data_IF_717076229362
#
_entry.id   IF_717076229362
#
_cell.length_a   1.000
_cell.length_b   1.000
_cell.length_c   1.000
_cell.angle_alpha   90.00
_cell.angle_beta   90.00
_cell.angle_gamma   90.00
#
_symmetry.space_group_name_H-M   'P 1'
#
loop_
_entity.id
_entity.type
_entity.pdbx_description
1 polymer ?
#
# COMPACT_ATOMS: atom_id res chain seq x y z
N UNK A 1 4.83 25.40 20.23
CA UNK A 1 4.02 24.87 21.35
C UNK A 1 3.62 24.05 21.41
N UNK A 2 4.24 22.94 22.49
CA UNK A 2 4.20 21.46 22.90
C UNK A 2 2.61 21.90 22.58
N UNK A 3 2.25 20.20 22.88
CA UNK A 3 1.48 19.11 22.94
C UNK A 3 0.96 18.18 24.32
N UNK A 4 1.57 18.63 25.22
CA UNK A 4 1.03 18.30 26.74
C UNK A 4 -0.10 18.71 27.20
N UNK A 5 -0.66 19.76 27.02
CA UNK A 5 -2.01 20.64 27.55
C UNK A 5 -3.45 19.15 26.73
N UNK A 6 -2.79 19.70 25.61
CA UNK A 6 -4.08 18.65 24.00
C UNK A 6 -3.63 17.23 24.87
N UNK A 7 -3.15 16.74 24.71
CA UNK A 7 -2.86 15.40 25.07
C UNK A 7 -3.50 15.06 26.37
N UNK A 8 -3.21 15.58 27.47
CA UNK A 8 -3.78 15.63 29.02
C UNK A 8 -5.46 15.57 29.03
N UNK A 9 -5.80 16.70 28.37
CA UNK A 9 -7.50 16.91 27.90
C UNK A 9 -8.17 16.08 27.12
N UNK A 10 -7.13 15.49 26.37
CA UNK A 10 -7.87 14.77 25.25
C UNK A 10 -8.62 12.56 26.25
N UNK A 11 -7.44 12.70 27.55
CA UNK A 11 -7.57 11.94 28.42
C UNK A 11 -8.74 12.04 29.57
N UNK A 12 -9.22 13.56 29.22
CA UNK A 12 -10.21 13.83 30.34
C UNK A 12 -9.23 14.31 31.75
N UNK A 13 -8.09 14.11 31.62
CA UNK A 13 -7.47 14.67 32.71
C UNK A 13 -7.68 15.84 33.23
N UNK A 14 -7.38 16.13 34.26
CA UNK A 14 -6.97 17.61 35.45
C UNK A 14 -5.39 18.01 35.66
N UNK A 15 -4.76 18.94 35.67
CA UNK A 15 -3.35 18.80 36.12
C UNK A 15 -2.73 18.00 37.42
N UNK A 16 -3.73 17.87 38.53
CA UNK A 16 -3.31 16.93 39.86
C UNK A 16 -3.79 15.41 39.24
N UNK A 17 -4.93 14.95 38.20
CA UNK A 17 -4.71 13.49 38.10
C UNK A 17 -3.96 12.97 37.34
N UNK A 18 -3.24 13.92 36.49
CA UNK A 18 -2.00 13.46 35.71
C UNK A 18 -0.72 13.41 36.37
N UNK A 19 -0.44 14.12 37.31
CA UNK A 19 0.67 14.14 38.44
C UNK A 19 0.43 12.78 38.92
N UNK A 20 -0.73 12.57 39.52
CA UNK A 20 -1.11 11.49 40.59
C UNK A 20 -0.69 9.94 39.39
N UNK A 21 -1.49 10.19 38.39
CA UNK A 21 -1.12 9.09 37.21
C UNK A 21 0.15 8.20 36.88
N UNK A 22 0.78 9.87 36.82
CA UNK A 22 2.06 9.44 36.51
C UNK A 22 3.34 9.16 37.56
N UNK A 23 2.47 9.47 38.96
CA UNK A 23 3.65 8.73 39.91
C UNK A 23 2.85 7.42 40.74
N UNK A 24 1.95 7.03 40.52
CA UNK A 24 1.20 5.72 40.63
C UNK A 24 2.07 5.09 39.28
N UNK A 25 2.09 5.21 38.17
CA UNK A 25 2.93 4.41 37.67
C UNK A 25 4.48 4.74 37.37
N UNK A 26 4.91 4.85 38.47
CA UNK A 26 6.20 5.25 38.66
C UNK A 26 7.72 6.14 37.47
N UNK A 27 6.81 6.63 36.71
CA UNK A 27 6.74 6.70 35.17
C UNK A 27 7.72 8.70 35.90
N UNK A 28 7.19 9.56 36.57
CA UNK A 28 7.96 10.56 36.65
C UNK A 28 7.31 11.22 37.57
N UNK A 29 7.99 11.72 38.76
CA UNK A 29 7.80 12.48 40.05
C UNK A 29 8.12 14.13 39.52
N UNK A 30 6.75 14.90 39.42
CA UNK A 30 6.22 16.19 39.16
C UNK A 30 5.57 16.36 39.89
N UNK A 31 5.66 18.11 39.64
CA UNK A 31 3.96 19.15 40.58
C UNK A 31 3.09 19.79 39.43
N UNK A 32 1.41 19.66 40.02
CA UNK A 32 0.60 20.05 39.16
C UNK A 32 1.30 21.31 38.82
N UNK A 33 2.38 22.41 39.27
CA UNK A 33 2.60 23.42 38.89
C UNK A 33 3.29 23.55 38.03
N UNK A 34 4.48 22.17 37.83
CA UNK A 34 5.40 22.11 37.57
C UNK A 34 4.82 22.09 35.87
N UNK A 35 4.07 21.18 35.96
CA UNK A 35 3.32 20.54 34.12
C UNK A 35 2.73 21.93 33.81
N UNK A 36 1.73 22.59 34.45
CA UNK A 36 0.95 23.68 34.06
C UNK A 36 1.98 24.41 33.76
N UNK A 37 3.35 24.95 33.97
CA UNK A 37 4.33 25.88 33.91
C UNK A 37 5.13 25.02 31.93
N UNK A 38 5.44 23.52 32.02
CA UNK A 38 5.75 23.12 30.77
C UNK A 38 4.34 23.40 30.10
N UNK A 39 3.10 22.70 30.26
CA UNK A 39 1.84 23.05 28.99
C UNK A 39 2.31 24.70 28.20
N UNK A 40 2.17 25.47 29.36
CA UNK A 40 2.20 27.39 28.82
C UNK A 40 3.66 27.47 28.10
N UNK A 41 4.89 26.77 27.85
CA UNK A 41 5.95 26.87 27.56
C UNK A 41 6.62 27.89 28.61
N UNK A 42 6.15 27.77 29.86
CA UNK A 42 7.24 29.36 30.14
C UNK A 42 8.57 27.97 31.65
N UNK A 43 8.31 27.16 31.08
CA UNK A 43 9.43 26.62 31.25
C UNK A 43 9.49 25.15 30.40
N UNK A 44 10.95 25.04 30.06
CA UNK A 44 11.48 23.89 29.36
C UNK A 44 11.55 22.74 29.87
N UNK A 45 10.62 21.30 29.60
CA UNK A 45 11.20 20.16 30.65
C UNK A 45 12.46 19.20 30.09
N UNK A 46 13.51 18.49 30.71
CA UNK A 46 14.28 18.03 30.59
C UNK A 46 14.31 17.27 29.63
N UNK A 47 15.36 16.56 28.71
CA UNK A 47 15.20 15.78 27.80
C UNK A 47 14.76 14.32 28.79
N UNK A 48 14.75 13.71 29.51
CA UNK A 48 14.35 12.95 30.41
C UNK A 48 12.96 12.89 30.90
N UNK A 49 12.57 13.87 31.18
CA UNK A 49 11.37 14.61 30.99
C UNK A 49 10.32 14.47 30.23
N UNK A 50 11.04 14.98 29.02
CA UNK A 50 10.27 14.83 27.69
C UNK A 50 9.60 13.14 27.40
N UNK A 51 10.79 12.28 27.28
CA UNK A 51 10.69 10.88 27.20
C UNK A 51 9.68 10.37 28.04
N UNK A 52 9.67 10.86 29.57
CA UNK A 52 8.84 10.37 30.29
C UNK A 52 7.27 10.98 30.35
N UNK A 53 7.46 11.91 29.58
CA UNK A 53 5.97 12.61 29.54
C UNK A 53 5.08 11.57 27.97
N UNK A 54 6.42 11.55 26.67
CA UNK A 54 5.98 10.45 25.75
C UNK A 54 5.71 9.51 26.10
N UNK A 55 6.05 8.57 27.21
CA UNK A 55 5.71 6.99 27.59
C UNK A 55 4.62 7.21 27.93
N UNK A 56 4.03 8.28 28.77
CA UNK A 56 2.80 8.25 29.52
C UNK A 56 1.75 8.35 28.42
N UNK A 57 1.63 9.09 27.80
CA UNK A 57 1.12 9.67 26.64
C UNK A 57 1.55 8.57 25.67
N UNK A 58 1.91 7.72 25.30
CA UNK A 58 2.02 6.81 24.18
C UNK A 58 2.85 7.51 22.82
N UNK A 59 3.01 8.41 22.66
CA UNK A 59 3.34 9.16 21.87
C UNK A 59 4.70 9.74 21.37
N UNK A 60 5.27 9.74 20.20
CA UNK A 60 6.57 10.27 20.20
C UNK A 60 7.29 11.54 20.97
N UNK A 61 8.44 11.46 21.27
CA UNK A 61 8.85 13.12 21.88
C UNK A 61 8.64 14.18 20.79
N UNK A 62 9.33 13.79 19.55
CA UNK A 62 8.25 15.10 18.52
C UNK A 62 7.23 15.28 18.78
N UNK A 63 5.89 14.54 18.53
CA UNK A 63 4.83 14.81 18.42
C UNK A 63 3.94 15.47 19.46
N UNK A 64 4.86 14.80 20.47
CA UNK A 64 4.63 15.34 22.13
C UNK A 64 4.92 17.45 22.12
N UNK A 65 6.39 17.48 21.70
CA UNK A 65 6.61 18.62 21.48
C UNK A 65 6.28 19.47 20.37
N UNK A 66 5.36 18.76 19.49
CA UNK A 66 4.51 19.96 18.68
C UNK A 66 5.73 19.67 17.15
N UNK A 67 6.38 19.15 16.95
CA UNK A 67 7.55 19.06 15.65
C UNK A 67 7.04 18.59 14.62
N UNK A 68 6.29 17.38 14.80
CA UNK A 68 5.61 16.37 14.07
C UNK A 68 4.22 16.76 13.45
N UNK A 69 3.57 16.52 12.49
CA UNK A 69 1.80 16.76 11.68
C UNK A 69 1.40 15.88 13.13
N UNK A 70 0.33 16.57 13.16
CA UNK A 70 -1.54 15.71 13.57
C UNK A 70 -2.01 15.09 12.14
N UNK A 71 -2.87 13.90 12.65
CA UNK A 71 -3.15 13.56 11.95
C UNK A 71 -4.22 14.63 11.03
N UNK A 72 -5.01 15.41 11.75
CA UNK A 72 -6.02 16.17 11.34
C UNK A 72 -4.58 17.33 10.20
N UNK A 73 -3.81 17.38 10.66
CA UNK A 73 -2.77 18.51 9.60
C UNK A 73 -2.32 17.74 8.37
N UNK A 74 -2.11 16.68 8.29
CA UNK A 74 -1.94 15.19 7.53
C UNK A 74 -3.07 15.23 6.28
N UNK A 75 -4.17 15.08 7.25
CA UNK A 75 -5.58 15.05 6.16
C UNK A 75 -5.71 16.62 5.72
N UNK A 76 -5.03 17.82 6.18
CA UNK A 76 -5.30 18.88 5.41
C UNK A 76 -4.53 19.51 4.36
N UNK A 77 -3.42 18.63 4.38
CA UNK A 77 -2.42 19.00 3.48
C UNK A 77 -2.79 18.02 2.29
N UNK A 78 -3.37 16.65 2.66
CA UNK A 78 -3.53 15.93 1.38
C UNK A 78 -4.67 16.43 0.64
N UNK A 79 -5.83 16.83 1.46
CA UNK A 79 -6.94 17.32 0.77
C UNK A 79 -6.00 18.55 0.05
N UNK A 80 -5.72 19.68 0.69
CA UNK A 80 -4.93 20.43 -0.30
C UNK A 80 -4.49 20.26 -1.25
N UNK A 81 -3.62 19.30 -1.09
CA UNK A 81 -2.48 18.80 -2.51
C UNK A 81 -3.25 18.14 -3.68
N UNK A 82 -4.21 17.31 -3.50
CA UNK A 82 -5.32 16.51 -4.08
C UNK A 82 -6.29 17.38 -5.00
N UNK A 83 -6.57 18.54 -4.26
CA UNK A 83 -7.40 19.54 -4.91
C UNK A 83 -6.68 20.68 -5.70
N UNK A 84 -5.26 20.58 -5.07
CA UNK A 84 -4.50 21.58 -5.68
C UNK A 84 -4.58 22.12 -7.62
N UNK A 85 -4.67 23.16 -8.25
CA UNK A 85 -5.40 23.15 -9.70
C UNK A 85 -3.89 22.96 -10.54
N UNK A 86 -3.50 22.28 -11.52
CA UNK A 86 -2.71 22.01 -12.37
C UNK A 86 -2.46 23.49 -13.07
N UNK A 87 -2.24 24.52 -12.26
CA UNK A 87 -2.20 25.94 -13.41
C UNK A 87 -1.38 25.55 -14.76
N UNK A 88 -0.63 24.54 -14.65
CA UNK A 88 0.49 24.26 -16.15
C UNK A 88 -0.07 22.86 -16.22
N UNK A 89 -0.37 22.84 -17.24
CA UNK A 89 -0.36 21.57 -18.25
C UNK A 89 1.09 21.47 -18.30
N UNK A 90 1.60 21.32 -17.62
CA UNK A 90 3.67 21.86 -17.68
C UNK A 90 4.21 21.19 -16.38
N UNK A 91 4.24 21.08 -15.17
CA UNK A 91 4.92 20.37 -14.14
C UNK A 91 4.96 19.32 -13.34
N UNK A 92 4.94 18.32 -13.70
CA UNK A 92 5.14 17.08 -12.48
C UNK A 92 4.49 16.42 -12.78
N UNK A 93 4.77 15.03 -13.19
CA UNK A 93 4.20 13.95 -13.22
C UNK A 93 3.50 12.98 -11.77
N UNK A 94 4.06 13.43 -11.34
CA UNK A 94 3.69 13.14 -9.72
C UNK A 94 2.55 13.65 -9.12
N UNK A 95 1.99 14.70 -9.47
CA UNK A 95 0.75 15.49 -8.89
C UNK A 95 -0.54 14.89 -9.32
N UNK A 96 -0.06 14.64 -10.71
CA UNK A 96 -1.32 13.35 -11.31
C UNK A 96 -1.42 12.07 -11.09
N UNK A 97 0.19 11.54 -10.93
CA UNK A 97 0.39 10.21 -10.19
C UNK A 97 -0.26 10.20 -8.77
N UNK A 98 -0.41 10.98 -7.61
CA UNK A 98 -0.40 11.04 -6.67
C UNK A 98 -2.55 11.22 -6.93
N UNK A 99 -3.03 12.02 -7.80
CA UNK A 99 -4.62 12.15 -7.48
C UNK A 99 -4.88 10.94 -8.29
N UNK A 100 -4.26 10.17 -9.10
CA UNK A 100 -4.60 9.07 -9.78
C UNK A 100 -4.65 7.89 -9.00
N UNK A 101 -4.07 7.57 -7.99
CA UNK A 101 -3.14 6.58 -6.92
C UNK A 101 -4.14 7.09 -5.83
N UNK A 102 -4.68 8.10 -5.67
CA UNK A 102 -5.80 8.06 -3.85
C UNK A 102 -6.93 7.56 -5.12
N UNK A 103 -7.16 8.17 -6.25
CA UNK A 103 -9.33 7.55 -6.90
C UNK A 103 -8.41 6.20 -7.28
N UNK A 104 -8.11 5.52 -7.60
CA UNK A 104 -7.85 3.78 -7.82
C UNK A 104 -7.66 3.04 -6.14
N UNK A 105 -6.68 3.27 -5.43
CA UNK A 105 -6.83 2.83 -3.59
C UNK A 105 -8.59 2.86 -3.51
N UNK A 106 -8.99 3.95 -3.60
CA UNK A 106 -10.47 4.22 -3.38
C UNK A 106 -11.69 3.19 -3.80
N UNK A 107 -11.26 3.19 -5.30
CA UNK A 107 -12.18 2.32 -5.99
C UNK A 107 -11.55 0.57 -5.69
N UNK A 108 -10.54 0.69 -5.44
CA UNK A 108 -10.44 -0.93 -5.01
C UNK A 108 -10.38 -1.71 -3.58
N UNK A 109 -10.43 -0.24 -2.58
CA UNK A 109 -11.12 -0.69 -1.14
C UNK A 109 -12.39 -0.16 -0.90
N UNK A 110 -13.28 0.48 -1.61
CA UNK A 110 -14.32 0.45 -1.30
C UNK A 110 -15.38 0.96 -2.51
N UNK A 111 -16.56 1.15 -2.55
CA UNK A 111 -17.66 1.13 -3.15
C UNK A 111 -18.65 2.85 -3.21
N UNK A 112 -17.30 3.62 -2.43
CA UNK A 112 -17.60 5.26 -2.09
C UNK A 112 -16.95 6.30 -3.50
N UNK A 113 -17.39 7.14 -3.96
CA UNK A 113 -17.23 8.05 -4.77
C UNK A 113 -15.66 8.28 -4.50
N UNK A 114 -15.08 8.51 -5.41
CA UNK A 114 -13.60 9.01 -5.47
C UNK A 114 -13.47 10.44 -4.52
N UNK A 115 -12.66 11.29 -4.10
CA UNK A 115 -13.07 12.39 -3.37
C UNK A 115 -13.51 13.63 -4.27
N UNK A 116 -13.34 13.60 -5.74
CA UNK A 116 -13.00 15.01 -6.21
C UNK A 116 -15.32 14.88 -6.34
N UNK A 117 -15.78 13.81 -6.79
CA UNK A 117 -17.11 13.58 -7.07
C UNK A 117 -17.88 13.51 -5.17
N UNK A 118 -17.29 14.30 -4.36
CA UNK A 118 -18.01 14.66 -3.01
C UNK A 118 -18.28 15.63 -3.78
N UNK A 119 -18.05 16.76 -4.26
CA UNK A 119 -18.59 18.12 -4.72
C UNK A 119 -19.39 17.97 -5.77
N UNK A 120 -20.10 19.56 -6.23
CA UNK A 120 -20.64 19.64 -7.34
C UNK A 120 -19.57 19.93 -8.72
N UNK A 121 -20.21 19.38 -9.46
CA UNK A 121 -19.21 19.53 -10.76
C UNK A 121 -18.71 20.47 -11.23
N UNK A 122 -19.41 21.75 -11.22
CA UNK A 122 -18.94 23.24 -11.20
C UNK A 122 -18.33 23.58 -10.08
N UNK A 123 -18.08 22.98 -9.16
CA UNK A 123 -17.40 23.74 -7.86
C UNK A 123 -16.46 24.21 -8.09
N UNK A 124 -15.67 25.52 -8.09
CA UNK A 124 -14.00 26.17 -7.63
C UNK A 124 -13.41 25.86 -6.51
N UNK A 125 -14.07 25.31 -5.49
CA UNK A 125 -13.33 25.77 -4.28
C UNK A 125 -13.43 24.32 -3.57
N UNK A 126 -12.88 23.50 -3.01
CA UNK A 126 -13.28 22.61 -2.37
C UNK A 126 -12.78 22.34 -0.44
N UNK A 127 -13.57 22.99 -0.27
CA UNK A 127 -13.57 23.30 1.57
C UNK A 127 -13.35 21.82 2.06
N UNK A 128 -12.16 21.52 3.15
CA UNK A 128 -12.20 20.44 4.37
C UNK A 128 -13.36 20.36 5.11
N UNK A 129 -14.93 20.04 4.49
CA UNK A 129 -15.54 20.36 5.94
C UNK A 129 -15.94 18.98 6.54
N UNK A 130 -16.54 19.43 7.71
CA UNK A 130 -16.33 18.16 8.91
C UNK A 130 -16.99 16.91 8.05
N UNK A 131 -17.55 16.71 7.36
CA UNK A 131 -18.03 15.75 6.66
C UNK A 131 -17.09 15.01 5.43
N UNK A 132 -16.50 15.80 4.83
CA UNK A 132 -15.10 15.33 3.86
C UNK A 132 -13.71 15.23 4.77
N UNK A 133 -13.45 15.71 5.70
CA UNK A 133 -12.18 15.50 6.95
C UNK A 133 -12.69 13.79 7.55
N UNK A 134 -14.18 13.89 7.50
CA UNK A 134 -14.29 12.31 8.12
C UNK A 134 -14.04 11.23 7.28
N UNK A 135 -14.48 11.96 5.72
CA UNK A 135 -14.10 10.80 4.78
C UNK A 135 -12.76 10.56 4.65
N UNK A 136 -11.90 11.12 4.36
CA UNK A 136 -10.56 11.17 4.65
C UNK A 136 -9.83 10.16 5.75
N UNK A 137 -10.43 10.37 7.01
CA UNK A 137 -10.06 10.03 7.84
C UNK A 137 -10.32 8.43 7.82
N UNK A 138 -11.51 7.94 7.81
CA UNK A 138 -12.25 6.55 7.27
C UNK A 138 -11.56 5.71 6.35
N UNK A 139 -11.57 6.47 5.01
CA UNK A 139 -10.87 5.53 4.11
C UNK A 139 -9.19 5.29 4.57
N UNK A 140 -8.89 6.52 5.26
CA UNK A 140 -6.91 6.46 4.63
C UNK A 140 -6.81 6.18 6.24
N UNK A 141 -7.12 5.73 7.43
CA UNK A 141 -6.92 5.41 8.73
C UNK A 141 -5.76 4.47 8.62
N UNK A 142 -5.44 3.68 8.34
CA UNK A 142 -4.46 2.61 8.82
C UNK A 142 -3.03 3.72 7.86
N UNK A 143 -3.04 4.15 6.64
CA UNK A 143 -2.16 4.66 6.46
C UNK A 143 -1.84 5.82 6.74
N UNK A 144 -2.87 6.72 7.54
CA UNK A 144 -2.71 8.04 8.47
C UNK A 144 -2.15 7.78 9.53
N UNK A 145 -2.27 6.49 10.68
CA UNK A 145 -1.76 6.11 11.56
C UNK A 145 0.15 5.63 11.21
N UNK A 146 0.31 5.31 10.22
CA UNK A 146 1.23 4.80 9.91
C UNK A 146 2.57 5.10 10.75
N UNK A 147 3.94 4.75 11.02
CA UNK A 147 4.69 5.22 11.58
C UNK A 147 6.09 5.96 11.07
N UNK A 148 5.89 6.15 9.57
CA UNK A 148 6.34 7.00 8.60
C UNK A 148 5.74 8.53 8.38
N UNK A 149 4.19 8.79 8.62
CA UNK A 149 3.49 10.00 8.96
C UNK A 149 3.91 10.44 10.19
N UNK A 150 3.50 9.66 10.85
CA UNK A 150 3.71 10.25 12.54
C UNK A 150 5.45 10.97 12.86
N UNK A 151 6.15 10.49 12.35
CA UNK A 151 7.30 10.82 12.07
C UNK A 151 7.76 12.21 11.17
N UNK A 152 7.37 12.27 10.75
CA UNK A 152 7.16 13.56 9.51
C UNK A 152 7.53 15.02 10.42
N UNK A 153 8.98 15.89 10.09
CA UNK A 153 8.55 16.76 11.14
C UNK A 153 8.01 18.13 10.15
N UNK A 154 7.52 19.11 11.12
CA UNK A 154 6.63 20.34 10.29
C UNK A 154 7.54 21.00 9.61
N UNK A 155 7.24 21.74 8.58
CA UNK A 155 8.03 22.38 7.49
C UNK A 155 8.05 21.76 6.23
N UNK A 156 8.06 20.50 6.19
CA UNK A 156 8.12 19.91 4.94
C UNK A 156 7.18 19.26 4.78
N UNK A 157 6.11 20.40 3.68
CA UNK A 157 4.97 19.44 3.15
C UNK A 157 4.92 18.45 1.77
N UNK A 158 5.81 18.31 1.51
CA UNK A 158 6.06 17.14 0.38
C UNK A 158 6.06 15.99 1.03
N UNK A 159 7.12 15.96 2.26
CA UNK A 159 7.34 14.64 2.90
C UNK A 159 6.03 14.01 3.16
N UNK A 160 5.22 14.71 3.69
CA UNK A 160 3.93 14.60 3.81
C UNK A 160 3.46 13.56 2.82
N UNK A 161 2.87 14.54 1.45
CA UNK A 161 2.53 13.82 0.28
C UNK A 161 3.43 12.45 -0.52
N UNK A 162 4.45 12.46 -0.28
CA UNK A 162 5.83 11.73 -0.50
C UNK A 162 5.32 10.40 0.39
N UNK A 163 5.60 10.60 1.29
CA UNK A 163 5.03 9.69 2.41
C UNK A 163 3.50 8.77 1.87
N UNK A 164 2.67 9.51 2.02
CA UNK A 164 1.13 8.83 1.95
C UNK A 164 1.15 8.21 0.76
N UNK A 165 1.57 9.25 -0.13
CA UNK A 165 1.90 8.67 -1.44
C UNK A 165 2.25 7.15 -1.29
N UNK A 166 3.24 6.89 -0.92
CA UNK A 166 4.23 5.66 -0.88
C UNK A 166 3.74 4.50 -0.40
N UNK A 167 2.89 5.10 0.53
CA UNK A 167 1.68 4.35 1.68
C UNK A 167 0.97 3.65 1.09
N UNK A 168 0.14 4.44 0.29
CA UNK A 168 -0.92 4.14 -0.82
C UNK A 168 -0.30 2.94 -1.82
N UNK A 169 0.67 3.37 -2.58
CA UNK A 169 1.35 2.30 -3.51
C UNK A 169 1.44 0.92 -2.78
N UNK A 170 2.10 0.79 -1.96
CA UNK A 170 2.55 -0.41 -1.25
C UNK A 170 0.79 -1.19 -0.92
N UNK A 171 -0.05 -0.32 -0.74
CA UNK A 171 -1.49 -1.23 -0.31
C UNK A 171 -1.80 -1.44 -2.26
N UNK A 172 -2.05 -0.49 -2.83
CA UNK A 172 -2.40 -0.92 -4.74
C UNK A 172 -1.74 -1.96 -5.12
N UNK A 173 -0.02 -2.53 -4.33
CA UNK A 173 0.59 -3.38 -4.80
C UNK A 173 0.01 -4.99 -4.47
N UNK A 174 -0.75 -4.60 -3.41
CA UNK A 174 -1.33 -5.68 -3.05
C UNK A 174 -2.80 -6.20 -3.55
N UNK A 175 -3.34 -5.49 -4.33
CA UNK A 175 -4.50 -5.70 -5.42
C UNK A 175 -4.52 -6.06 -6.59
N UNK A 176 -2.91 -5.23 -7.19
CA UNK A 176 -2.60 -5.23 -8.50
C UNK A 176 -1.68 -6.82 -8.81
N UNK A 177 -1.80 -7.63 -7.92
CA UNK A 177 -0.98 -8.34 -8.17
C UNK A 177 -1.70 -9.46 -9.14
N UNK A 178 -0.94 -10.20 -10.13
CA UNK A 178 -1.41 -10.82 -11.73
C UNK A 178 -2.10 -11.90 -10.60
N UNK A 179 -2.35 -12.39 -9.56
CA UNK A 179 -2.61 -13.34 -8.98
C UNK A 179 -4.45 -12.79 -8.64
N UNK A 180 -4.88 -11.82 -8.49
CA UNK A 180 -5.90 -11.05 -7.78
C UNK A 180 -6.46 -10.29 -9.36
N UNK A 181 -5.66 -10.52 -10.69
CA UNK A 181 -6.32 -9.78 -12.20
C UNK A 181 -7.70 -10.29 -11.87
N UNK A 182 -8.58 -10.02 -12.42
CA UNK A 182 -10.15 -10.42 -12.84
C UNK A 182 -10.24 -11.46 -13.60
N UNK A 183 -11.29 -11.85 -14.04
CA UNK A 183 -11.13 -13.21 -15.44
C UNK A 183 -10.91 -12.21 -16.57
N UNK A 184 -11.39 -11.33 -16.94
CA UNK A 184 -10.95 -9.90 -18.33
C UNK A 184 -9.49 -9.56 -17.87
N UNK A 185 -9.27 -9.18 -16.64
CA UNK A 185 -7.59 -8.61 -16.30
C UNK A 185 -6.74 -10.25 -16.72
N UNK A 186 -7.14 -11.55 -16.75
CA UNK A 186 -6.14 -12.23 -17.06
C UNK A 186 -6.26 -12.24 -18.44
N UNK A 187 -7.00 -12.59 -19.36
CA UNK A 187 -7.71 -12.20 -20.63
C UNK A 187 -6.91 -11.52 -21.10
N UNK A 188 -7.07 -9.74 -20.89
CA UNK A 188 -6.05 -8.63 -20.90
C UNK A 188 -4.59 -9.04 -20.87
N UNK A 189 -4.06 -9.45 -19.60
CA UNK A 189 -2.79 -10.02 -19.54
C UNK A 189 -2.18 -11.31 -20.88
N UNK A 190 -2.60 -11.56 -20.90
CA UNK A 190 -2.50 -12.91 -22.28
C UNK A 190 -2.66 -12.70 -23.49
N UNK A 191 -3.63 -12.40 -23.69
CA UNK A 191 -4.23 -11.71 -25.39
C UNK A 191 -3.35 -10.52 -25.55
N UNK A 192 -3.36 -9.45 -24.85
CA UNK A 192 -3.11 -7.90 -25.16
C UNK A 192 -1.25 -7.84 -24.42
N UNK A 193 -0.53 -8.76 -23.94
CA UNK A 193 0.21 -8.75 -23.59
C UNK A 193 1.60 -7.57 -24.49
N UNK A 194 0.98 -7.39 -26.15
CA UNK A 194 1.87 -6.57 -26.81
C UNK A 194 0.90 -5.02 -26.70
N UNK A 195 0.22 -4.76 -26.11
CA UNK A 195 -0.11 -3.83 -25.77
C UNK A 195 0.88 -2.20 -26.14
N UNK A 196 1.23 -2.35 -24.65
CA UNK A 196 2.36 -1.44 -24.47
C UNK A 196 3.66 -1.24 -25.47
N UNK A 197 4.20 -2.37 -26.19
CA UNK A 197 5.41 -2.27 -27.40
C UNK A 197 3.88 -1.57 -28.82
N UNK A 198 3.04 -1.72 -28.67
CA UNK A 198 2.56 -1.46 -30.06
C UNK A 198 2.23 -0.25 -30.02
N UNK A 199 1.91 0.32 -28.85
CA UNK A 199 1.54 1.51 -28.22
C UNK A 199 2.78 2.65 -28.36
N UNK A 200 3.67 1.89 -27.97
CA UNK A 200 5.31 2.91 -27.90
C UNK A 200 5.91 3.27 -29.25
N UNK A 201 5.54 1.27 -29.96
CA UNK A 201 5.86 1.90 -31.53
C UNK A 201 5.19 2.98 -32.35
N UNK A 202 3.58 3.04 -32.09
CA UNK A 202 2.96 4.36 -32.65
C UNK A 202 3.65 5.58 -32.52
N UNK A 203 3.52 6.08 -31.47
CA UNK A 203 4.07 6.81 -30.69
C UNK A 203 5.54 7.49 -31.26
N UNK A 204 6.60 6.61 -31.28
CA UNK A 204 7.72 6.65 -31.92
C UNK A 204 7.92 6.47 -32.92
N UNK A 205 7.00 6.19 -34.15
CA UNK A 205 7.61 6.55 -35.08
C UNK A 205 6.65 7.78 -36.09
N UNK A 206 5.27 7.64 -34.98
CA UNK A 206 4.73 9.30 -35.33
C UNK A 206 5.22 10.48 -35.15
N UNK A 207 6.11 10.60 -33.87
CA UNK A 207 7.48 11.75 -33.32
C UNK A 207 8.44 11.63 -34.52
N UNK A 208 9.01 10.53 -34.19
CA UNK A 208 10.87 10.64 -35.24
C UNK A 208 10.43 10.15 -36.93
N UNK A 209 9.47 9.16 -37.40
CA UNK A 209 9.94 8.57 -38.47
C UNK A 209 9.06 9.48 -39.68
N UNK A 210 9.12 8.76 -40.91
CA UNK A 210 7.83 9.15 -41.76
C UNK A 210 6.78 9.15 -41.85
N UNK A 211 5.96 9.60 -42.81
CA UNK A 211 4.63 9.48 -42.51
C UNK A 211 3.79 8.13 -43.17
N UNK A 212 4.73 7.25 -43.97
CA UNK A 212 4.54 5.64 -44.05
C UNK A 212 4.53 4.84 -43.22
N UNK A 213 5.36 5.10 -42.24
CA UNK A 213 5.87 3.91 -41.07
C UNK A 213 4.80 4.78 -40.17
N UNK A 214 4.70 6.00 -39.78
CA UNK A 214 3.74 6.38 -38.93
C UNK A 214 2.29 5.71 -39.27
N UNK A 215 2.28 5.94 -40.56
CA UNK A 215 0.29 5.08 -40.51
C UNK A 215 0.61 3.70 -40.70
N UNK A 216 1.93 2.91 -40.73
CA UNK A 216 1.38 1.53 -40.88
C UNK A 216 1.68 1.40 -39.10
N UNK A 217 1.85 1.65 -38.27
CA UNK A 217 2.38 1.68 -36.64
C UNK A 217 0.91 1.99 -36.06
N UNK A 218 -0.05 3.02 -36.43
CA UNK A 218 -0.79 3.37 -35.68
C UNK A 218 -2.16 3.11 -36.51
N UNK A 219 -2.14 2.20 -37.71
CA UNK A 219 -2.78 1.32 -37.63
C UNK A 219 -3.09 -0.19 -37.22
N UNK A 220 -1.85 -0.49 -36.95
CA UNK A 220 -1.52 -1.75 -36.19
C UNK A 220 -2.21 -1.65 -34.74
N UNK A 221 -1.64 -0.75 -34.21
CA UNK A 221 -2.25 -0.37 -32.88
C UNK A 221 -3.63 0.12 -32.37
N UNK A 222 -4.39 0.85 -33.58
CA UNK A 222 -5.72 0.82 -33.72
C UNK A 222 -6.10 -0.06 -34.18
N UNK A 223 -6.03 -1.30 -34.59
CA UNK A 223 -6.53 -2.60 -34.71
C UNK A 223 -6.01 -3.47 -33.35
N UNK A 224 -5.42 -3.48 -32.70
CA UNK A 224 -5.38 -3.95 -31.10
C UNK A 224 -6.50 -3.61 -30.41
N UNK A 225 -6.49 -1.97 -30.29
CA UNK A 225 -7.50 -1.28 -29.29
C UNK A 225 -8.59 -1.74 -30.09
N UNK A 226 -9.57 -1.66 -31.05
CA UNK A 226 -10.46 -2.34 -31.56
C UNK A 226 -10.76 -3.76 -31.28
N UNK A 227 -10.02 -4.90 -31.67
CA UNK A 227 -9.85 -6.41 -30.75
C UNK A 227 -10.45 -5.83 -29.66
N UNK A 228 -9.30 -4.89 -28.63
CA UNK A 228 -9.72 -5.16 -27.02
C UNK A 228 -11.17 -4.63 -26.61
N UNK A 229 -11.52 -3.91 -26.93
CA UNK A 229 -12.75 -2.96 -26.83
C UNK A 229 -13.86 -3.84 -27.12
N UNK A 230 -13.79 -4.66 -28.36
CA UNK A 230 -14.40 -5.81 -28.75
C UNK A 230 -14.86 -6.84 -27.48
N UNK A 231 -13.63 -6.82 -27.70
CA UNK A 231 -14.14 -8.51 -26.15
C UNK A 231 -13.91 -7.65 -25.08
N UNK A 232 -13.73 -6.78 -24.45
CA UNK A 232 -14.39 -6.08 -23.42
C UNK A 232 -15.81 -5.96 -23.40
N UNK A 233 -16.51 -5.66 -24.20
CA UNK A 233 -18.11 -5.41 -24.65
C UNK A 233 -18.69 -6.59 -24.77
N UNK A 234 -18.00 -7.39 -25.32
CA UNK A 234 -19.06 -8.85 -25.09
C UNK A 234 -18.34 -10.05 -24.12
N UNK A 235 -17.63 -9.41 -23.01
CA UNK A 235 -17.37 -10.34 -22.09
C UNK A 235 -18.47 -11.08 -20.79
N UNK A 236 -19.04 -11.96 -20.96
CA UNK A 236 -20.00 -12.19 -20.45
C UNK A 236 -19.44 -12.00 -18.61
N UNK A 237 -20.25 -11.86 -17.51
CA UNK A 237 -20.50 -11.47 -16.31
C UNK A 237 -19.15 -11.93 -15.19
N UNK A 238 -17.84 -10.49 -15.10
CA UNK A 238 -16.93 -10.77 -14.63
C UNK A 238 -17.17 -11.33 -13.09
N UNK A 239 -17.48 -12.65 -12.98
CA UNK A 239 -18.57 -12.91 -11.31
C UNK A 239 -17.25 -13.37 -10.63
N UNK A 240 -16.46 -12.60 -10.37
CA UNK A 240 -14.97 -12.92 -10.26
C UNK A 240 -15.31 -12.97 -8.48
N UNK A 241 -15.61 -14.72 -7.71
CA UNK A 241 -16.03 -14.84 -6.21
C UNK A 241 -13.85 -14.87 -5.73
N UNK A 242 -14.26 -15.17 -4.72
CA UNK A 242 -13.15 -15.95 -3.86
C UNK A 242 -12.80 -17.44 -4.34
N UNK A 243 -13.00 -18.06 -4.62
CA UNK A 243 -13.21 -19.36 -5.16
C UNK A 243 -12.13 -19.13 -6.15
N UNK A 244 -12.77 -18.05 -7.21
CA UNK A 244 -12.14 -18.02 -8.51
C UNK A 244 -10.65 -17.75 -8.65
N UNK A 245 -10.52 -16.80 -7.60
CA UNK A 245 -9.01 -16.72 -6.88
C UNK A 245 -8.49 -17.96 -6.63
N UNK A 246 -9.25 -18.12 -5.70
CA UNK A 246 -8.08 -19.22 -5.00
C UNK A 246 -7.75 -20.97 -6.05
N UNK A 247 -8.77 -20.85 -6.89
CA UNK A 247 -8.31 -22.28 -8.23
C UNK A 247 -7.55 -21.57 -8.89
N UNK A 248 -7.15 -20.55 -9.20
CA UNK A 248 -6.26 -19.59 -10.02
C UNK A 248 -4.87 -19.44 -9.35
N UNK A 249 -4.79 -19.31 -8.17
CA UNK A 249 -3.31 -19.49 -7.32
C UNK A 249 -2.87 -20.87 -7.41
N UNK A 250 -4.13 -21.94 -6.82
CA UNK A 250 -3.70 -23.08 -7.12
C UNK A 250 -2.80 -23.51 -8.29
N UNK A 251 -3.64 -23.41 -9.95
CA UNK A 251 -3.03 -23.79 -10.92
C UNK A 251 -1.45 -23.00 -10.68
N UNK A 252 -1.48 -21.80 -10.49
CA UNK A 252 -0.28 -20.99 -11.01
C UNK A 252 0.87 -21.54 -10.08
N UNK A 253 0.76 -22.25 -8.26
CA UNK A 253 1.61 -22.79 -8.08
C UNK A 253 1.90 -24.31 -8.48
N UNK A 254 0.73 -24.85 -9.47
CA UNK A 254 0.84 -26.03 -9.99
C UNK A 254 2.33 -25.86 -11.01
N UNK A 255 1.49 -24.88 -11.88
CA UNK A 255 2.29 -24.64 -13.40
C UNK A 255 4.01 -23.92 -12.39
N UNK A 256 4.35 -23.17 -12.06
CA UNK A 256 5.73 -23.22 -11.08
C UNK A 256 6.29 -24.50 -11.16
N UNK A 257 5.82 -25.65 -9.93
CA UNK A 257 5.89 -26.53 -9.79
C UNK A 257 6.83 -27.48 -10.87
N UNK A 258 5.57 -27.40 -11.76
CA UNK A 258 6.08 -28.06 -13.06
C UNK A 258 7.34 -28.05 -13.73
N UNK A 259 7.37 -26.21 -14.11
CA UNK A 259 8.40 -25.48 -14.71
C UNK A 259 9.92 -25.60 -13.98
N UNK A 260 10.12 -25.69 -12.58
CA UNK A 260 10.97 -26.04 -11.91
C UNK A 260 11.30 -27.43 -12.00
N UNK A 261 10.68 -27.97 -12.98
CA UNK A 261 11.13 -29.52 -12.67
C UNK A 261 10.72 -30.08 -11.26
N UNK A 262 10.76 -29.58 -10.71
CA UNK A 262 10.57 -30.67 -9.23
C UNK A 262 9.75 -31.80 -8.62
N UNK A 263 8.36 -31.74 -9.58
CA UNK A 263 7.67 -32.50 -9.38
C UNK A 263 7.70 -33.87 -9.82
N UNK A 264 9.21 -34.46 -9.88
CA UNK A 264 9.64 -35.78 -9.51
C UNK A 264 10.15 -35.82 -8.11
N UNK A 265 10.59 -34.74 -7.66
CA UNK A 265 11.10 -35.18 -5.79
C UNK A 265 9.39 -34.96 -4.80
N UNK A 266 9.06 -36.58 -4.05
CA UNK A 266 8.15 -36.76 -3.91
C UNK A 266 7.96 -35.77 -2.41
N UNK A 267 9.18 -35.02 -1.77
CA UNK A 267 9.04 -34.09 -0.91
C UNK A 267 8.21 -33.03 -1.48
N UNK A 268 8.59 -32.64 -2.22
CA UNK A 268 7.90 -31.18 -3.00
C UNK A 268 6.70 -31.47 -3.52
N UNK A 269 6.34 -32.61 -3.65
CA UNK A 269 4.96 -33.34 -4.47
C UNK A 269 3.81 -32.57 -3.16
N UNK A 270 4.38 -33.33 -1.76
CA UNK A 270 3.66 -33.52 -0.18
C UNK A 270 3.38 -31.89 -0.13
N UNK A 271 4.71 -31.30 0.05
CA UNK A 271 4.64 -29.87 0.68
C UNK A 271 3.56 -28.60 -0.29
N UNK A 272 3.71 -29.37 -1.56
CA UNK A 272 2.62 -28.20 -2.41
C UNK A 272 1.37 -28.59 -2.42
N UNK A 273 1.21 -30.11 -2.08
CA UNK A 273 -0.36 -30.68 -1.93
C UNK A 273 -0.77 -29.93 -0.50
N UNK A 274 -0.03 -29.82 0.41
CA UNK A 274 -0.15 -29.57 1.96
C UNK A 274 -0.76 -28.00 1.29
N UNK A 275 0.07 -26.80 1.08
CA UNK A 275 -0.37 -25.50 0.76
C UNK A 275 -1.50 -25.58 0.05
N UNK A 276 -1.63 -26.42 -1.26
CA UNK A 276 -3.00 -26.17 -1.79
C UNK A 276 -4.20 -26.74 -1.00
N UNK A 277 -3.63 -28.01 -0.20
CA UNK A 277 -4.98 -27.60 0.87
C UNK A 277 -5.39 -27.11 1.53
N UNK A 278 -4.09 -26.36 1.95
CA UNK A 278 -4.54 -25.04 2.95
C UNK A 278 -5.17 -24.19 2.18
N UNK A 279 -5.11 -23.19 1.21
CA UNK A 279 -6.02 -22.95 0.45
C UNK A 279 -7.07 -22.97 0.20
N UNK A 280 -7.33 -24.45 -0.22
CA UNK A 280 -8.83 -25.02 -0.98
C UNK A 280 -9.69 -25.47 0.82
N UNK A 281 -8.98 -24.87 1.82
CA UNK A 281 -9.58 -25.22 3.12
C UNK A 281 -10.01 -24.09 3.80
N UNK A 282 -9.54 -23.07 2.99
CA UNK A 282 -9.95 -21.00 3.22
C UNK A 282 -8.86 -20.75 4.37
N UNK A 283 -7.60 -21.47 4.56
CA UNK A 283 -6.63 -20.32 5.19
C UNK A 283 -6.33 -18.98 4.48
N UNK A 284 -6.91 -18.27 4.82
CA UNK A 284 -6.68 -16.42 3.91
C UNK A 284 -5.56 -16.08 4.33
N UNK A 285 -4.83 -16.55 5.58
CA UNK A 285 -3.53 -16.18 6.41
C UNK A 285 -2.57 -16.55 5.34
N UNK A 286 -2.46 -17.82 5.04
CA UNK A 286 -1.25 -18.68 4.01
C UNK A 286 -1.53 -18.05 2.53
N UNK A 287 -2.96 -17.76 2.38
CA UNK A 287 -3.10 -17.22 1.09
C UNK A 287 -2.57 -15.80 0.71
N UNK A 288 -2.65 -14.59 2.14
CA UNK A 288 -2.57 -13.57 1.85
C UNK A 288 -1.31 -13.25 1.60
N UNK A 289 -0.51 -14.16 2.81
CA UNK A 289 1.26 -14.32 2.93
C UNK A 289 1.79 -14.38 1.50
N UNK A 290 1.08 -14.98 1.07
CA UNK A 290 2.03 -16.02 -0.51
C UNK A 290 1.62 -14.44 -1.36
N UNK A 291 0.80 -14.30 -1.53
CA UNK A 291 0.32 -12.77 -2.50
C UNK A 291 1.53 -11.95 -2.36
N UNK A 292 1.73 -11.19 -0.93
CA UNK A 292 2.18 -10.34 -0.76
C UNK A 292 3.53 -10.52 -0.54
N UNK A 293 3.88 -11.91 -0.49
CA UNK A 293 5.66 -12.06 -0.24
C UNK A 293 6.52 -12.65 -1.42
N UNK A 294 5.52 -13.11 -2.60
CA UNK A 294 5.80 -13.77 -3.47
C UNK A 294 6.36 -13.20 -4.63
N UNK A 295 7.13 -11.63 -4.33
CA UNK A 295 7.95 -11.45 -5.27
C UNK A 295 8.23 -11.52 -6.74
N UNK A 296 8.82 -12.61 -6.44
CA UNK A 296 9.82 -13.92 -7.63
C UNK A 296 8.86 -14.82 -7.96
N UNK A 297 7.66 -15.34 -7.93
CA UNK A 297 7.01 -15.75 -8.19
C UNK A 297 6.87 -17.36 -7.68
N UNK A 298 8.57 -17.37 -6.60
CA UNK A 298 8.57 -18.22 -6.31
C UNK A 298 7.85 -19.02 -4.78
N UNK A 299 6.58 -19.83 -5.15
CA UNK A 299 5.40 -19.93 -4.13
C UNK A 299 6.23 -21.02 -3.22
N UNK A 300 7.08 -21.70 -3.04
CA UNK A 300 7.62 -22.72 -2.42
C UNK A 300 8.60 -22.05 -1.18
N UNK A 301 9.63 -21.15 -1.72
CA UNK A 301 10.73 -20.29 -1.19
C UNK A 301 9.68 -19.53 -0.16
N UNK A 302 8.25 -18.63 -0.72
CA UNK A 302 7.60 -17.70 0.06
C UNK A 302 6.56 -18.89 1.00
N UNK A 303 6.46 -20.11 1.09
CA UNK A 303 5.58 -20.89 1.69
C UNK A 303 6.71 -21.37 2.77
N UNK A 304 7.87 -21.44 2.79
CA UNK A 304 8.67 -21.90 3.65
C UNK A 304 8.86 -20.74 4.52
N UNK A 305 9.13 -19.57 4.49
CA UNK A 305 8.95 -17.79 4.47
C UNK A 305 7.74 -18.00 5.64
N UNK A 306 7.11 -18.52 5.29
CA UNK A 306 5.19 -18.53 5.91
C UNK A 306 5.16 -19.15 7.13
N UNK A 307 6.05 -20.87 6.53
CA UNK A 307 5.99 -21.60 7.82
C UNK A 307 6.80 -21.64 9.05
N UNK A 308 8.03 -20.91 8.63
CA UNK A 308 9.18 -20.16 9.74
C UNK A 308 8.43 -19.16 10.32
N UNK A 309 7.86 -18.37 9.96
CA UNK A 309 7.56 -17.19 11.11
C UNK A 309 6.07 -17.64 12.03
N UNK A 310 5.56 -18.50 11.31
CA UNK A 310 4.80 -19.37 12.04
C UNK A 310 5.50 -20.41 13.14
N UNK A 311 6.33 -20.86 13.11
CA UNK A 311 6.87 -21.87 13.72
C UNK A 311 6.94 -23.32 13.55
N UNK A 312 6.27 -23.51 11.80
CA UNK A 312 6.19 -24.84 11.42
C UNK A 312 7.23 -25.44 11.03
N UNK A 313 6.78 -26.42 10.57
CA UNK A 313 8.19 -27.70 10.20
C UNK A 313 8.61 -26.73 8.43
N UNK A 314 9.58 -26.55 8.27
CA UNK A 314 10.40 -26.49 6.97
C UNK A 314 11.12 -27.37 6.40
N UNK A 315 11.89 -28.95 7.09
CA UNK A 315 12.96 -29.01 6.54
C UNK A 315 12.57 -29.59 5.79
N UNK A 316 11.60 -29.89 4.56
CA UNK A 316 11.76 -30.99 3.55
C UNK A 316 11.47 -29.58 2.21
N UNK A 317 11.09 -28.68 2.84
CA UNK A 317 11.24 -27.39 1.87
C UNK A 317 12.66 -27.00 1.26
N UNK A 318 13.14 -27.20 3.05
CA UNK A 318 15.10 -26.19 3.18
C UNK A 318 15.57 -26.96 1.80
N UNK A 319 15.29 -28.93 2.56
CA UNK A 319 15.86 -29.29 1.14
C UNK A 319 15.70 -29.96 -0.05
N UNK A 320 14.42 -29.03 -0.14
CA UNK A 320 14.44 -29.00 -2.08
C UNK A 320 14.61 -27.22 -2.63
N UNK A 321 14.66 -26.66 -2.00
CA UNK A 321 15.29 -25.31 -2.14
C UNK A 321 16.54 -25.65 -2.31
N UNK A 322 17.70 -26.10 -1.78
CA UNK A 322 18.82 -26.66 -1.89
C UNK A 322 19.29 -27.45 -2.86
N UNK A 323 18.90 -28.34 -3.18
CA UNK A 323 18.80 -29.12 -4.28
C UNK A 323 18.53 -28.17 -5.52
N UNK A 324 17.35 -27.55 -6.08
CA UNK A 324 16.94 -26.90 -6.97
C UNK A 324 18.33 -25.52 -7.17
N UNK A 325 19.20 -24.91 -5.97
CA UNK A 325 19.83 -23.84 -5.69
C UNK A 325 21.34 -24.39 -6.40
N UNK A 326 21.69 -25.87 -6.24
CA UNK A 326 22.49 -26.66 -6.38
C UNK A 326 22.77 -27.00 -7.67
N UNK A 327 21.59 -26.98 -8.35
CA UNK A 327 21.67 -27.38 -9.81
C UNK A 327 21.44 -26.04 -10.70
N UNK A 328 20.79 -24.91 -10.06
CA UNK A 328 21.30 -23.44 -10.79
C UNK A 328 22.52 -23.36 -10.93
N UNK A 329 23.38 -23.48 -9.73
CA UNK A 329 24.66 -23.21 -9.75
C UNK A 329 25.77 -23.67 -10.86
N UNK A 330 25.41 -25.00 -11.35
CA UNK A 330 25.94 -26.01 -12.08
C UNK A 330 25.61 -25.53 -13.99
N UNK A 331 24.39 -24.51 -13.59
CA UNK A 331 23.72 -24.35 -15.00
C UNK A 331 24.69 -23.37 -15.92
N UNK A 332 24.99 -22.52 -14.67
CA UNK A 332 25.75 -20.82 -14.70
C UNK A 332 27.26 -21.37 -14.65
N UNK A 333 27.45 -22.53 -14.09
CA UNK A 333 29.45 -22.18 -14.68
C UNK A 333 29.49 -23.33 -15.75
N UNK A 334 28.91 -23.51 -16.90
CA UNK A 334 28.87 -24.31 -18.16
C UNK A 334 29.00 -22.83 -19.47
#
# INVERSE_FOLDING_TARGET
MNRLRELRKSQGLTLKDTVKKMKEQESLIVTADALAKYERGDREPKIETWQKFADFFKVSVPYLQGLTYTTDEVVKIVHEYYFEKDETEQLGTFNYDFVKDIDLYINLTSYDPVPRALYKKEAKDFPLTAKVKKYWLDHFKDILNSQRLSNINKGNKDDVIVSFDSEIEKDIAKFQSPYKATLLGKLYQTKFKNESVLHDDAIQKIEYLDLSAAKEAINKYAKLINELRDEVNNFEEDSFNQEDYDKNLIKDIKNQTYMMNLSSNKHVETEVDELINRIKNGDIDCRDYLITHNANLDFLATYRDYKKDRGEDTANIDECLKERDEILNYLDED
#
